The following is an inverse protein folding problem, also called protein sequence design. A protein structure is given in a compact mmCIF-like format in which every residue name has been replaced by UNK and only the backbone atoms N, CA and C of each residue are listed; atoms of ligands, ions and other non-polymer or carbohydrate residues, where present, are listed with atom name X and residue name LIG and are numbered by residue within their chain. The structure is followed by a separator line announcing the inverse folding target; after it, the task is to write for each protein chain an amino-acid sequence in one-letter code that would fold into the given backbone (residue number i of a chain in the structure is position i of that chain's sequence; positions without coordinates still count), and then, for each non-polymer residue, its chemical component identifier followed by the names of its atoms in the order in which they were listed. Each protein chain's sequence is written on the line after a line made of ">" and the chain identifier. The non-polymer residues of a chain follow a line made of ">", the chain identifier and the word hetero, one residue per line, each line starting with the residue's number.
data_IF_320411313655
#
_entry.id   IF_320411313655
#
_cell.length_a   1.000
_cell.length_b   1.000
_cell.length_c   1.000
_cell.angle_alpha   90.00
_cell.angle_beta   90.00
_cell.angle_gamma   90.00
#
_symmetry.space_group_name_H-M   'P 1'
#
loop_
_entity.id
_entity.type
_entity.pdbx_description
1 polymer ?
#
# COMPACT_ATOMS: atom_id res chain seq x y z
N UNK A 1 9.63 26.98 0.79
CA UNK A 1 8.53 26.87 0.41
C UNK A 1 7.19 27.05 1.81
N UNK A 2 6.52 27.97 0.92
CA UNK A 2 5.48 29.20 1.74
C UNK A 2 3.93 28.19 2.10
N UNK A 3 3.92 28.06 3.43
CA UNK A 3 2.75 27.97 3.72
C UNK A 3 1.40 28.74 3.22
N UNK A 4 1.24 29.39 2.22
CA UNK A 4 0.15 30.25 1.18
C UNK A 4 -0.95 29.25 1.34
N UNK A 5 -0.80 27.92 1.33
CA UNK A 5 -1.86 27.39 0.49
C UNK A 5 -2.80 26.38 1.30
N UNK A 6 -2.85 27.03 3.07
CA UNK A 6 -3.46 26.18 4.26
C UNK A 6 -4.89 26.02 3.97
N UNK A 7 -5.25 27.17 3.35
CA UNK A 7 -6.80 27.15 3.40
C UNK A 7 -7.54 27.69 1.96
N UNK A 8 -7.86 26.77 0.95
CA UNK A 8 -9.20 26.80 0.33
C UNK A 8 -9.57 25.43 0.40
N UNK A 9 -10.97 25.37 1.28
CA UNK A 9 -11.69 24.31 1.09
C UNK A 9 -12.58 24.82 -0.14
N UNK A 10 -12.08 23.74 -1.19
CA UNK A 10 -13.05 24.05 -2.33
C UNK A 10 -14.04 22.26 -1.55
N UNK A 11 -15.25 23.02 -2.27
CA UNK A 11 -16.44 22.04 -2.10
C UNK A 11 -15.84 20.01 -2.23
N UNK A 12 -16.79 19.53 -1.38
CA UNK A 12 -16.39 18.08 -2.22
C UNK A 12 -16.55 17.39 -3.14
N UNK A 13 -16.26 17.29 -4.12
CA UNK A 13 -16.90 17.01 -5.09
C UNK A 13 -17.01 15.54 -5.11
N UNK A 14 -18.23 15.00 -5.61
CA UNK A 14 -18.90 13.51 -5.49
C UNK A 14 -17.82 12.59 -6.18
N UNK A 15 -17.35 12.04 -5.63
CA UNK A 15 -15.98 10.76 -5.65
C UNK A 15 -15.13 11.16 -4.76
N UNK A 16 -14.96 11.44 -3.98
CA UNK A 16 -14.01 11.82 -2.46
C UNK A 16 -13.46 10.28 -2.37
N UNK A 17 -12.36 10.43 -2.86
CA UNK A 17 -11.43 9.08 -2.42
C UNK A 17 -11.39 9.19 -0.75
N UNK A 18 -11.83 8.24 -0.12
CA UNK A 18 -12.02 7.99 1.37
C UNK A 18 -10.69 7.90 1.78
N UNK A 19 -10.72 8.04 2.98
CA UNK A 19 -9.00 8.65 3.79
C UNK A 19 -8.72 7.32 3.84
N UNK A 20 -7.63 6.29 3.43
CA UNK A 20 -7.48 5.24 3.60
C UNK A 20 -6.54 5.15 4.69
N UNK A 21 -5.65 3.89 4.84
CA UNK A 21 -5.02 3.33 5.91
C UNK A 21 -3.76 3.92 5.81
N UNK A 22 -3.20 3.84 4.32
CA UNK A 22 -2.53 4.51 3.87
C UNK A 22 -1.79 5.95 4.05
N UNK A 23 -2.77 6.75 4.49
CA UNK A 23 -2.80 7.61 4.26
C UNK A 23 -2.45 8.30 5.65
N UNK A 24 -3.69 7.68 6.67
CA UNK A 24 -3.67 8.01 8.07
C UNK A 24 -2.41 7.25 8.34
N UNK A 25 -1.89 6.04 8.48
CA UNK A 25 -0.55 5.97 8.91
C UNK A 25 0.45 6.37 8.43
N UNK A 26 0.60 7.07 7.33
CA UNK A 26 1.26 7.92 6.70
C UNK A 26 1.43 9.34 7.23
N UNK A 27 0.38 9.35 7.35
CA UNK A 27 0.41 11.23 8.58
C UNK A 27 0.90 10.43 9.77
N UNK A 28 0.23 9.75 10.38
CA UNK A 28 0.87 9.32 11.86
C UNK A 28 2.44 9.32 11.76
N UNK A 29 3.26 8.67 11.19
CA UNK A 29 4.65 8.38 11.16
C UNK A 29 5.16 9.58 10.97
N UNK A 30 4.95 10.72 10.01
CA UNK A 30 5.29 11.91 9.88
C UNK A 30 5.06 12.18 11.25
N UNK A 31 4.27 12.39 12.08
CA UNK A 31 4.13 13.26 13.29
C UNK A 31 4.97 12.68 14.15
N UNK A 32 5.39 10.96 13.94
CA UNK A 32 5.98 10.36 15.64
C UNK A 32 7.63 11.13 15.02
N UNK A 33 8.26 11.05 13.62
CA UNK A 33 9.22 11.43 13.04
C UNK A 33 9.92 13.09 13.86
N UNK A 34 8.14 14.04 13.82
CA UNK A 34 8.46 15.16 14.17
C UNK A 34 8.76 15.41 15.51
N UNK A 35 7.68 14.60 16.35
CA UNK A 35 8.06 14.19 17.66
C UNK A 35 9.36 13.95 18.21
N UNK A 36 9.83 12.99 17.32
CA UNK A 36 10.91 12.65 17.90
C UNK A 36 12.38 13.74 17.69
N UNK A 37 12.05 14.20 16.50
CA UNK A 37 13.28 15.82 16.55
C UNK A 37 12.73 16.53 17.71
N UNK A 38 12.05 16.96 17.65
CA UNK A 38 11.25 17.65 18.58
C UNK A 38 12.06 17.98 20.14
N UNK A 39 11.99 15.93 20.92
CA UNK A 39 12.49 15.71 21.40
C UNK A 39 14.15 16.13 21.96
N UNK A 40 15.06 16.04 20.58
CA UNK A 40 16.31 16.46 20.53
C UNK A 40 16.68 17.31 20.30
N UNK A 41 15.58 18.30 20.18
CA UNK A 41 15.49 19.99 20.07
C UNK A 41 15.83 21.11 21.23
N UNK A 42 17.23 21.78 21.42
CA UNK A 42 17.02 22.70 22.55
C UNK A 42 16.10 24.10 22.01
N UNK A 43 14.24 23.98 23.06
CA UNK A 43 13.83 25.06 22.88
C UNK A 43 13.66 25.21 24.26
N UNK A 44 13.31 26.56 24.46
CA UNK A 44 12.00 26.91 25.73
C UNK A 44 11.32 25.86 25.84
N UNK A 45 11.32 25.45 27.72
CA UNK A 45 10.59 24.36 28.24
C UNK A 45 9.46 24.29 27.96
N UNK A 46 8.62 25.27 27.68
CA UNK A 46 7.26 25.93 27.69
C UNK A 46 6.89 25.40 26.05
N UNK A 47 7.43 26.39 25.32
CA UNK A 47 7.44 25.65 23.90
C UNK A 47 7.23 24.36 23.67
N UNK A 48 8.55 23.59 24.13
CA UNK A 48 8.89 22.44 24.12
C UNK A 48 7.62 21.52 24.78
N UNK A 49 6.94 21.80 25.57
CA UNK A 49 5.52 20.60 26.36
C UNK A 49 4.88 21.63 25.22
N UNK A 50 4.41 22.30 24.78
CA UNK A 50 3.20 23.05 24.05
C UNK A 50 3.26 22.17 22.82
N UNK A 51 4.81 22.47 21.87
CA UNK A 51 4.82 21.26 20.32
C UNK A 51 3.97 19.89 20.94
N UNK A 52 5.02 19.51 21.78
CA UNK A 52 4.96 17.81 22.15
C UNK A 52 3.40 17.58 22.66
N UNK A 53 2.75 18.39 23.24
CA UNK A 53 1.30 18.10 23.58
C UNK A 53 0.47 18.06 22.37
N UNK A 54 0.50 18.88 21.51
CA UNK A 54 -0.61 19.23 20.36
C UNK A 54 0.39 18.19 19.09
N UNK A 55 1.47 17.62 19.24
CA UNK A 55 1.77 16.72 18.37
C UNK A 55 0.99 15.39 19.06
N UNK A 56 1.08 15.23 20.23
CA UNK A 56 0.46 13.96 20.59
C UNK A 56 -1.03 13.89 21.05
N UNK A 57 -1.63 14.83 20.57
CA UNK A 57 -3.14 15.22 20.11
C UNK A 57 -3.23 14.40 19.04
N UNK A 58 -2.53 14.82 17.79
CA UNK A 58 -2.71 14.38 16.38
C UNK A 58 -1.93 13.12 16.45
N UNK A 59 -0.93 12.75 16.85
CA UNK A 59 -0.64 10.93 16.64
C UNK A 59 -1.99 10.57 17.37
N UNK A 60 -2.63 10.50 18.75
CA UNK A 60 -3.93 9.78 18.90
C UNK A 60 -4.97 10.30 17.76
N UNK A 61 -5.46 11.35 17.35
CA UNK A 61 -5.93 11.45 16.46
C UNK A 61 -6.27 10.45 15.56
N UNK A 62 -5.08 10.12 14.69
CA UNK A 62 -4.41 9.60 13.65
C UNK A 62 -4.39 7.72 14.08
N UNK A 63 -4.62 7.41 15.20
CA UNK A 63 -3.98 6.59 15.82
C UNK A 63 -5.95 5.74 15.85
N UNK A 64 -6.82 6.94 16.31
CA UNK A 64 -8.50 6.73 16.40
C UNK A 64 -8.90 6.42 15.20
N UNK A 65 -8.45 7.25 14.45
CA UNK A 65 -9.03 7.09 13.08
C UNK A 65 -8.41 5.76 12.25
N UNK A 66 -7.33 5.26 12.50
CA UNK A 66 -6.98 3.85 12.36
C UNK A 66 -8.03 2.68 12.38
N UNK A 67 -8.20 3.28 13.57
CA UNK A 67 -8.77 2.06 14.58
C UNK A 67 -10.56 1.74 14.09
N UNK A 68 -11.26 3.31 13.68
CA UNK A 68 -12.18 3.72 13.05
C UNK A 68 -12.46 2.68 11.88
N UNK A 69 -11.08 3.04 10.92
CA UNK A 69 -11.43 2.17 9.52
C UNK A 69 -11.32 0.70 9.90
N UNK A 70 -10.05 0.34 10.03
CA UNK A 70 -10.23 -1.51 10.83
C UNK A 70 -9.44 -1.33 12.45
N UNK A 71 -10.71 -2.13 13.41
CA UNK A 71 -10.68 -1.86 14.75
C UNK A 71 -8.74 -2.68 15.28
N UNK A 72 -8.49 -2.16 16.11
CA UNK A 72 -7.13 -3.22 16.73
C UNK A 72 -6.19 -3.22 15.08
N UNK A 73 -5.94 -2.03 14.96
CA UNK A 73 -5.36 -1.77 13.26
C UNK A 73 -3.74 -2.22 13.83
N UNK A 74 -3.29 -1.74 14.60
CA UNK A 74 -2.13 -1.49 15.01
C UNK A 74 -1.54 -3.20 15.39
N UNK A 75 -2.28 -3.93 16.35
CA UNK A 75 -2.07 -5.23 16.06
C UNK A 75 -2.34 -6.11 15.29
N UNK A 76 -2.78 -5.61 13.90
CA UNK A 76 -3.06 -6.69 12.71
C UNK A 76 -1.99 -6.21 12.29
N UNK A 77 -1.53 -5.22 12.18
CA UNK A 77 -0.06 -5.25 11.43
C UNK A 77 0.75 -5.90 11.82
N UNK A 78 0.96 -5.69 13.47
CA UNK A 78 2.18 -6.65 14.26
C UNK A 78 1.99 -8.40 13.48
N UNK A 79 0.42 -8.59 13.58
CA UNK A 79 0.39 -9.99 13.37
C UNK A 79 0.69 -10.08 11.67
N UNK A 80 0.93 -9.20 11.20
CA UNK A 80 1.44 -9.30 9.67
C UNK A 80 2.64 -8.82 9.07
N UNK A 81 3.46 -8.10 9.90
CA UNK A 81 4.78 -7.79 10.02
C UNK A 81 5.64 -9.25 10.85
N UNK A 82 5.22 -10.26 11.86
CA UNK A 82 5.86 -11.26 12.56
C UNK A 82 6.13 -12.28 11.27
N UNK A 83 7.45 -12.66 11.68
CA UNK A 83 7.49 -13.68 10.82
C UNK A 83 7.01 -15.11 11.10
N UNK A 84 6.15 -14.95 12.18
CA UNK A 84 5.31 -16.19 12.21
C UNK A 84 3.95 -16.39 11.57
N UNK A 85 3.70 -15.09 10.76
CA UNK A 85 2.11 -14.79 10.44
C UNK A 85 2.20 -16.61 9.27
N UNK A 86 1.01 -16.82 9.62
CA UNK A 86 0.42 -18.08 8.99
C UNK A 86 -0.59 -17.99 7.50
N UNK A 87 -0.23 -18.30 6.79
CA UNK A 87 -0.76 -18.15 5.49
C UNK A 87 -2.89 -18.19 5.62
N UNK A 88 -3.15 -18.99 6.74
CA UNK A 88 -4.59 -19.03 6.96
C UNK A 88 -4.58 -17.67 7.43
N UNK A 89 -4.02 -17.13 8.60
CA UNK A 89 -4.05 -15.69 8.86
C UNK A 89 -4.37 -14.36 7.97
N UNK A 90 -3.11 -14.64 7.14
CA UNK A 90 -3.10 -14.03 6.29
C UNK A 90 -4.53 -13.46 5.06
N UNK A 91 -5.07 -15.05 4.93
CA UNK A 91 -6.64 -15.46 4.30
C UNK A 91 -7.74 -14.96 4.98
N UNK A 92 -7.25 -14.85 6.65
CA UNK A 92 -8.65 -14.29 7.16
C UNK A 92 -8.53 -12.92 7.42
N UNK A 93 -7.39 -12.28 7.64
CA UNK A 93 -7.07 -10.61 7.24
C UNK A 93 -7.49 -9.95 6.57
N UNK A 94 -7.30 -11.16 5.03
CA UNK A 94 -7.89 -10.20 3.88
C UNK A 94 -9.55 -10.36 3.64
N UNK A 95 -9.98 -11.55 4.34
CA UNK A 95 -11.30 -11.16 4.17
C UNK A 95 -12.36 -10.45 5.01
N UNK A 96 -11.35 -9.95 5.93
CA UNK A 96 -12.08 -8.81 7.29
C UNK A 96 -11.73 -7.72 6.73
N UNK A 97 -10.76 -7.30 6.41
CA UNK A 97 -10.28 -6.12 5.64
C UNK A 97 -11.22 -4.93 5.34
N UNK A 98 -11.85 -3.65 5.77
CA UNK A 98 -12.27 -3.01 4.85
C UNK A 98 -11.46 -2.45 3.81
N UNK A 99 -12.61 -2.28 2.50
CA UNK A 99 -12.08 -1.84 0.97
C UNK A 99 -10.27 -0.81 1.66
N UNK A 100 -11.02 0.07 2.29
CA UNK A 100 -10.19 1.40 2.67
C UNK A 100 -8.75 0.87 3.49
N UNK A 101 -8.85 -0.21 3.61
CA UNK A 101 -7.43 -0.36 4.66
C UNK A 101 -5.78 -0.98 3.88
N UNK A 102 -5.92 -0.19 2.59
CA UNK A 102 -5.08 -0.47 1.95
C UNK A 102 -3.42 -0.48 2.99
N UNK A 103 -3.22 -0.02 3.50
CA UNK A 103 -1.71 -0.49 3.91
C UNK A 103 -1.84 -1.88 4.45
N UNK A 104 -2.70 -2.21 5.21
CA UNK A 104 -2.95 -3.73 5.25
C UNK A 104 -2.48 -4.58 4.30
N UNK A 105 -3.74 -4.51 3.72
CA UNK A 105 -3.43 -5.09 2.09
C UNK A 105 -2.23 -4.95 1.47
N UNK A 106 -1.90 -4.15 1.50
CA UNK A 106 -0.70 -4.04 1.12
C UNK A 106 0.49 -4.79 1.51
N UNK A 107 0.54 -5.04 2.95
CA UNK A 107 1.64 -5.44 3.03
C UNK A 107 1.00 -7.25 3.41
N UNK A 108 0.11 -7.56 3.11
CA UNK A 108 -0.09 -8.76 2.97
C UNK A 108 0.06 -9.17 1.34
N UNK A 109 -0.36 -8.74 0.63
CA UNK A 109 0.40 -8.70 -0.85
C UNK A 109 1.66 -8.69 -1.01
N UNK A 110 2.73 -8.50 -0.19
CA UNK A 110 3.76 -8.42 -0.12
C UNK A 110 4.39 -10.21 0.75
N UNK A 111 3.69 -10.39 1.35
CA UNK A 111 4.31 -11.15 2.65
C UNK A 111 4.60 -12.22 1.64
N UNK A 112 5.65 -12.77 2.39
CA UNK A 112 6.38 -14.01 1.56
C UNK A 112 5.54 -15.68 1.61
N UNK A 113 4.66 -15.23 2.81
CA UNK A 113 3.67 -16.93 3.06
C UNK A 113 2.10 -15.93 2.68
N UNK A 114 2.16 -15.34 1.63
CA UNK A 114 1.08 -14.85 1.31
C UNK A 114 0.34 -16.10 -0.03
N UNK A 115 -0.53 -16.50 0.22
CA UNK A 115 -1.08 -17.77 -0.85
C UNK A 115 -1.41 -17.50 -2.37
N UNK A 116 -1.37 -18.42 -3.31
CA UNK A 116 -2.00 -18.19 -4.14
C UNK A 116 -3.58 -17.18 -4.09
N UNK A 117 -4.26 -18.02 -3.23
CA UNK A 117 -5.65 -18.13 -3.37
C UNK A 117 -5.95 -16.43 -2.71
N UNK A 118 -4.78 -15.73 -1.89
CA UNK A 118 -4.96 -14.65 -1.11
C UNK A 118 -4.89 -13.64 -1.66
N UNK A 119 -3.43 -14.04 -3.04
CA UNK A 119 -2.93 -12.83 -3.98
C UNK A 119 -3.79 -13.34 -5.13
N UNK A 120 -4.59 -14.19 -5.42
CA UNK A 120 -5.89 -13.87 -6.32
C UNK A 120 -6.83 -12.85 -6.39
N UNK A 121 -7.38 -13.35 -4.80
CA UNK A 121 -8.22 -11.67 -4.30
C UNK A 121 -7.44 -10.24 -4.33
N UNK A 122 -6.36 -10.20 -3.92
CA UNK A 122 -6.03 -9.16 -4.17
C UNK A 122 -5.12 -8.10 -5.61
N UNK A 123 -4.99 -8.96 -6.33
CA UNK A 123 -5.03 -8.49 -7.45
C UNK A 123 -5.76 -8.08 -8.37
N UNK A 124 -7.19 -8.09 -7.57
CA UNK A 124 -8.30 -7.31 -8.21
C UNK A 124 -8.71 -5.96 -7.13
N UNK A 125 -7.89 -6.36 -6.50
CA UNK A 125 -7.89 -4.65 -5.30
C UNK A 125 -7.74 -3.15 -6.14
N UNK A 126 -8.51 -2.34 -6.03
CA UNK A 126 -8.50 -0.63 -7.07
C UNK A 126 -7.19 -0.35 -6.61
N UNK A 127 -6.40 -0.46 -5.57
CA UNK A 127 -5.16 0.07 -5.21
C UNK A 127 -3.78 -0.57 -6.67
N UNK A 128 -3.77 0.38 -7.43
CA UNK A 128 -2.58 0.00 -8.19
C UNK A 128 -1.05 -1.12 -7.54
N UNK A 129 -0.82 -0.27 -6.32
CA UNK A 129 0.78 -0.94 -5.77
C UNK A 129 0.37 -2.45 -5.46
N UNK A 130 -1.32 -2.82 -5.05
CA UNK A 130 -1.24 -4.00 -4.22
C UNK A 130 -1.29 -4.85 -5.20
N UNK A 131 -2.05 -4.35 -6.64
CA UNK A 131 -1.84 -5.18 -8.08
C UNK A 131 -0.29 -5.33 -8.63
N UNK A 132 0.48 -4.67 -8.58
CA UNK A 132 1.93 -4.55 -8.55
C UNK A 132 2.50 -5.72 -7.88
N UNK A 133 2.38 -5.64 -6.94
CA UNK A 133 2.86 -6.37 -5.48
C UNK A 133 2.30 -8.21 -6.10
N UNK A 134 1.37 -8.23 -6.38
CA UNK A 134 0.50 -9.44 -6.60
C UNK A 134 1.46 -9.85 -7.73
N UNK A 135 1.71 -8.98 -9.14
CA UNK A 135 2.31 -9.40 -10.65
C UNK A 135 4.03 -9.90 -9.69
N UNK A 136 4.27 -9.84 -9.37
CA UNK A 136 5.98 -10.16 -9.28
C UNK A 136 5.91 -10.99 -8.06
N UNK A 137 4.77 -11.20 -7.55
CA UNK A 137 4.78 -12.44 -6.48
C UNK A 137 5.40 -13.54 -6.75
N UNK A 138 6.34 -14.11 -6.02
CA UNK A 138 6.43 -15.73 -6.74
C UNK A 138 5.43 -16.66 -5.70
N UNK A 139 4.37 -16.51 -5.62
CA UNK A 139 3.26 -17.47 -4.94
C UNK A 139 2.16 -17.05 -5.70
N UNK A 140 2.26 -16.07 -6.75
CA UNK A 140 1.10 -15.65 -8.20
C UNK A 140 0.91 -17.10 -8.31
N UNK A 141 0.10 -17.45 -8.75
CA UNK A 141 -0.67 -18.26 -9.71
C UNK A 141 -0.73 -18.11 -10.99
N UNK A 142 -0.90 -19.08 -12.39
CA UNK A 142 -1.06 -18.95 -13.61
C UNK A 142 -2.49 -17.84 -13.98
N UNK A 143 -3.74 -18.51 -13.55
CA UNK A 143 -4.94 -17.80 -13.99
C UNK A 143 -4.73 -16.24 -12.68
N UNK A 144 -4.19 -15.73 -11.99
CA UNK A 144 -4.19 -14.61 -11.18
C UNK A 144 -2.95 -13.83 -12.69
N UNK A 145 -1.78 -14.38 -12.41
CA UNK A 145 -0.92 -13.78 -13.94
C UNK A 145 -1.33 -13.20 -14.98
N UNK A 146 -2.20 -14.38 -15.48
CA UNK A 146 -2.73 -14.11 -16.64
C UNK A 146 -4.01 -13.28 -16.76
N UNK A 147 -4.89 -12.97 -15.51
CA UNK A 147 -5.54 -12.00 -15.51
C UNK A 147 -4.52 -10.84 -15.54
N UNK A 148 -3.76 -10.40 -14.73
CA UNK A 148 -3.06 -9.26 -14.48
C UNK A 148 -2.37 -8.56 -15.50
N UNK A 149 -1.83 -9.71 -16.61
CA UNK A 149 -1.31 -9.72 -17.74
C UNK A 149 -2.25 -8.61 -18.58
N UNK A 150 -3.94 -8.53 -18.76
CA UNK A 150 -4.69 -7.68 -19.61
C UNK A 150 -5.36 -6.78 -18.77
N UNK A 151 -4.73 -6.58 -17.68
CA UNK A 151 -5.20 -5.11 -16.72
C UNK A 151 -5.06 -3.90 -17.74
N UNK A 152 -5.88 -3.43 -18.09
CA UNK A 152 -5.89 -2.10 -18.44
C UNK A 152 -5.89 -0.70 -17.70
N UNK A 153 -5.79 -0.72 -16.19
CA UNK A 153 -5.74 0.29 -15.56
C UNK A 153 -4.78 0.93 -15.27
N UNK A 154 -3.85 -0.28 -15.76
CA UNK A 154 -2.20 0.03 -15.09
C UNK A 154 -1.62 -1.10 -16.27
N UNK A 155 -0.36 -0.96 -16.55
CA UNK A 155 0.47 -1.74 -17.96
C UNK A 155 0.96 -3.03 -16.92
N UNK A 156 0.58 -3.39 -15.95
CA UNK A 156 1.52 -4.39 -15.24
C UNK A 156 1.57 -5.66 -15.86
N UNK A 157 1.48 -5.82 -17.53
CA UNK A 157 1.75 -6.94 -18.03
C UNK A 157 3.58 -7.43 -18.26
N UNK A 158 4.32 -6.39 -17.84
CA UNK A 158 5.72 -5.88 -17.96
C UNK A 158 6.26 -6.63 -16.93
N UNK A 159 5.31 -6.76 -15.32
CA UNK A 159 5.79 -7.38 -14.16
C UNK A 159 5.49 -8.71 -14.37
N UNK A 160 4.42 -9.22 -15.29
CA UNK A 160 4.19 -10.71 -15.58
C UNK A 160 5.08 -11.18 -16.50
N UNK A 161 5.81 -10.46 -17.06
CA UNK A 161 6.87 -11.01 -18.29
C UNK A 161 8.02 -11.69 -17.57
N UNK A 162 8.16 -11.25 -16.18
CA UNK A 162 9.61 -11.56 -15.59
C UNK A 162 8.77 -12.53 -14.70
N UNK A 163 7.57 -12.74 -13.85
CA UNK A 163 7.24 -13.47 -13.18
C UNK A 163 7.67 -15.22 -13.35
N UNK A 164 8.15 -15.61 -12.22
CA UNK A 164 8.57 -17.37 -12.40
C UNK A 164 7.29 -18.45 -13.32
N UNK A 165 6.59 -17.85 -12.45
CA UNK A 165 5.21 -18.64 -12.03
C UNK A 165 4.20 -18.19 -13.40
N UNK A 166 4.39 -17.47 -14.50
CA UNK A 166 3.97 -16.87 -15.61
C UNK A 166 3.80 -18.20 -16.80
N UNK A 167 3.05 -18.42 -17.19
CA UNK A 167 3.28 -19.25 -18.44
C UNK A 167 3.67 -19.29 -19.28
N UNK A 168 4.47 -20.44 -19.83
CA UNK A 168 5.31 -20.06 -20.73
C UNK A 168 5.45 -19.64 -21.93
N UNK A 169 4.20 -19.89 -22.62
CA UNK A 169 3.68 -19.06 -23.67
C UNK A 169 3.23 -17.65 -23.55
N UNK A 170 2.45 -17.46 -22.49
CA UNK A 170 2.01 -15.77 -21.81
C UNK A 170 3.56 -14.77 -21.56
N UNK A 171 4.67 -15.49 -20.94
CA UNK A 171 5.75 -14.65 -20.62
C UNK A 171 6.93 -14.65 -21.92
N UNK A 172 6.93 -15.55 -23.21
CA UNK A 172 6.96 -15.08 -24.48
C UNK A 172 6.96 -14.09 -24.86
N UNK A 173 4.83 -14.61 -25.39
CA UNK A 173 4.40 -13.01 -25.93
C UNK A 173 5.07 -11.42 -25.33
N UNK A 174 5.13 -11.50 -23.99
CA UNK A 174 4.71 -10.63 -23.36
C UNK A 174 6.16 -9.74 -23.10
N UNK A 175 7.54 -10.45 -23.32
CA UNK A 175 8.91 -10.37 -23.38
C UNK A 175 8.75 -10.00 -24.68
N UNK A 176 8.59 -10.96 -26.13
CA UNK A 176 8.34 -10.31 -27.63
C UNK A 176 8.11 -8.76 -27.35
N UNK A 177 6.90 -8.42 -27.05
CA UNK A 177 6.08 -7.42 -26.76
C UNK A 177 7.13 -6.21 -26.79
N UNK A 178 7.85 -6.41 -25.08
CA UNK A 178 8.92 -5.91 -24.72
C UNK A 178 9.76 -5.30 -25.34
N UNK A 179 10.76 -6.33 -26.30
CA UNK A 179 12.04 -6.02 -27.53
C UNK A 179 11.65 -5.06 -27.90
N UNK A 180 9.83 -5.52 -28.67
CA UNK A 180 9.61 -4.31 -30.03
C UNK A 180 9.40 -3.08 -29.69
N UNK A 181 8.69 -2.70 -28.41
CA UNK A 181 8.58 -1.63 -27.92
C UNK A 181 10.02 -0.98 -27.78
N UNK A 182 11.31 -1.40 -27.00
CA UNK A 182 12.67 -1.03 -27.29
C UNK A 182 13.03 -0.86 -28.57
N UNK A 183 12.75 -1.35 -29.35
CA UNK A 183 13.28 -1.07 -31.20
C UNK A 183 12.73 0.15 -31.41
N UNK A 184 11.46 0.02 -31.57
CA UNK A 184 10.58 1.25 -31.56
C UNK A 184 11.11 2.76 -30.97
N UNK A 185 11.80 2.43 -29.50
CA UNK A 185 11.96 3.87 -29.09
C UNK A 185 13.80 3.88 -29.66
N UNK A 186 14.73 2.95 -30.12
CA UNK A 186 15.77 3.52 -30.63
C UNK A 186 16.02 3.77 -31.92
N UNK A 187 14.33 3.82 -32.89
CA UNK A 187 14.61 4.01 -34.24
C UNK A 187 13.77 5.22 -33.96
N UNK A 188 13.63 6.45 -33.26
CA UNK A 188 13.05 7.20 -33.10
C UNK A 188 14.27 8.33 -32.72
#
# INVERSE_FOLDING_TARGET
>A
MRRSDLVQHKEREKGAVSRTTQIVFGERQHLLRVLDSLEGTDLPIARAQQERRMLEELIHARTRELNQINTAWDEKIGLVLSSDAKPEMLEKLVKQAPEEDFYLLRLISEHPRANSKTLGKLAKHQYGAIRENVARHPNADAPTLTWLSKDRSQPLWYLVAFNPNTPIPLQRRLRDRLKRLGEVQASR
#
